data_IF_997950106604
#
_entry.id   IF_997950106604
#
_cell.length_a   1.000
_cell.length_b   1.000
_cell.length_c   1.000
_cell.angle_alpha   90.00
_cell.angle_beta   90.00
_cell.angle_gamma   90.00
#
_symmetry.space_group_name_H-M   'P 1'
#
loop_
_entity.id
_entity.type
_entity.pdbx_description
1 polymer ?
#
# COMPACT_ATOMS: atom_id res chain seq x y z
N UNK A 1 13.87 -11.24 -5.17
CA UNK A 1 13.65 -12.65 -5.96
C UNK A 1 14.58 -12.54 -6.88
N UNK A 2 15.24 -14.09 -7.21
CA UNK A 2 16.72 -14.42 -8.07
C UNK A 2 16.76 -13.39 -9.41
N UNK A 3 17.94 -13.47 -9.65
CA UNK A 3 18.05 -12.26 -10.80
C UNK A 3 17.20 -12.34 -12.38
N UNK A 4 17.05 -13.48 -12.16
CA UNK A 4 16.64 -13.84 -13.58
C UNK A 4 15.09 -13.50 -13.74
N UNK A 5 14.78 -13.49 -12.73
CA UNK A 5 13.11 -12.50 -12.26
C UNK A 5 12.87 -11.12 -12.65
N UNK A 6 14.28 -10.07 -12.30
CA UNK A 6 14.28 -8.88 -12.34
C UNK A 6 14.74 -8.81 -14.20
N UNK A 7 14.91 -9.87 -14.84
CA UNK A 7 16.31 -9.64 -16.37
C UNK A 7 14.56 -9.72 -17.34
N UNK A 8 13.54 -10.42 -16.80
CA UNK A 8 12.03 -10.47 -17.59
C UNK A 8 11.54 -9.18 -18.15
N UNK A 9 11.13 -9.36 -19.36
CA UNK A 9 10.83 -8.24 -19.90
C UNK A 9 9.38 -8.02 -19.64
N UNK A 10 8.74 -9.16 -19.58
CA UNK A 10 7.08 -9.15 -18.97
C UNK A 10 7.01 -8.84 -17.95
N UNK A 11 6.31 -7.94 -17.30
CA UNK A 11 6.33 -7.75 -15.60
C UNK A 11 5.60 -9.06 -14.71
N UNK A 12 5.73 -9.04 -13.41
CA UNK A 12 5.40 -10.90 -12.89
C UNK A 12 4.85 -9.73 -11.80
N UNK A 13 3.79 -11.38 -11.18
CA UNK A 13 3.33 -10.51 -9.78
C UNK A 13 4.70 -10.06 -8.47
N UNK A 14 4.00 -8.58 -8.59
CA UNK A 14 4.96 -7.92 -7.37
C UNK A 14 4.39 -7.65 -6.56
N UNK A 15 3.28 -8.25 -5.89
CA UNK A 15 2.64 -8.00 -4.42
C UNK A 15 3.31 -9.10 -3.80
N UNK A 16 3.31 -9.25 -2.60
CA UNK A 16 3.41 -10.70 -2.15
C UNK A 16 1.75 -10.35 -0.90
N UNK A 17 1.39 -11.42 -0.70
CA UNK A 17 0.47 -12.18 -0.15
C UNK A 17 0.21 -13.44 0.44
N UNK A 18 -0.14 -13.84 1.44
CA UNK A 18 -0.16 -15.03 2.01
C UNK A 18 -1.65 -15.28 2.04
N UNK A 19 -2.28 -16.91 2.33
CA UNK A 19 -3.49 -16.64 2.57
C UNK A 19 -3.75 -16.35 4.11
N UNK A 20 -4.55 -15.83 4.41
CA UNK A 20 -5.66 -15.17 5.37
C UNK A 20 -5.39 -16.10 6.33
N UNK A 21 -4.48 -16.22 7.92
CA UNK A 21 -4.67 -17.01 8.96
C UNK A 21 -5.66 -16.54 9.76
N UNK A 22 -5.82 -16.51 11.03
CA UNK A 22 -6.46 -15.99 12.05
C UNK A 22 -5.83 -15.20 12.85
N UNK A 23 -4.22 -15.29 12.93
CA UNK A 23 -3.46 -14.47 13.41
C UNK A 23 -2.91 -13.29 12.36
N UNK A 24 -3.00 -13.29 10.84
CA UNK A 24 -1.46 -12.63 10.16
C UNK A 24 -2.56 -12.48 8.81
N UNK A 25 -2.76 -11.51 8.50
CA UNK A 25 -2.91 -10.78 7.73
C UNK A 25 -1.88 -10.72 6.77
N UNK A 26 -1.25 -11.29 6.23
CA UNK A 26 0.20 -11.00 5.67
C UNK A 26 -0.11 -10.06 4.26
N UNK A 27 0.59 -8.94 3.72
CA UNK A 27 0.68 -8.38 2.56
C UNK A 27 1.89 -8.04 2.10
N UNK A 28 1.74 -6.86 1.21
CA UNK A 28 3.26 -6.62 0.89
C UNK A 28 3.69 -6.17 -0.57
N UNK A 29 4.76 -5.70 -0.71
CA UNK A 29 4.96 -5.39 -2.70
C UNK A 29 6.41 -5.95 -2.53
N UNK A 30 6.79 -6.28 -3.80
CA UNK A 30 7.93 -6.38 -4.29
C UNK A 30 8.86 -4.89 -4.51
N UNK A 31 10.05 -4.82 -4.21
CA UNK A 31 11.08 -3.96 -4.15
C UNK A 31 10.91 -2.95 -5.54
N UNK A 32 10.10 -3.39 -6.44
CA UNK A 32 10.25 -2.26 -7.96
C UNK A 32 8.90 -1.90 -7.61
N UNK A 33 7.71 -2.20 -7.44
CA UNK A 33 6.54 -2.14 -7.37
C UNK A 33 6.52 -0.88 -5.94
N UNK A 34 6.99 -1.46 -4.86
CA UNK A 34 7.19 -0.41 -3.96
C UNK A 34 7.82 1.27 -3.77
N UNK A 35 8.92 0.54 -5.15
CA UNK A 35 9.15 2.20 -5.55
C UNK A 35 8.42 3.15 -6.33
N UNK A 36 7.92 2.37 -7.08
CA UNK A 36 6.66 3.16 -8.01
C UNK A 36 5.45 3.34 -7.40
N UNK A 37 5.56 2.96 -5.77
CA UNK A 37 3.99 3.40 -4.98
C UNK A 37 4.88 4.67 -4.44
N UNK A 38 6.16 4.39 -3.90
CA UNK A 38 7.01 5.75 -3.28
C UNK A 38 7.14 7.43 -4.58
N UNK A 39 7.26 6.57 -5.91
CA UNK A 39 7.44 8.18 -6.57
C UNK A 39 5.97 8.33 -6.58
N UNK A 40 5.06 7.58 -6.74
CA UNK A 40 3.44 7.85 -7.07
C UNK A 40 3.00 8.82 -6.00
N UNK A 41 3.40 8.45 -4.73
CA UNK A 41 3.39 9.37 -3.99
C UNK A 41 1.52 8.58 -2.93
N UNK A 42 1.62 7.37 -3.39
CA UNK A 42 0.42 6.11 -2.67
C UNK A 42 0.55 6.51 -1.30
N UNK A 43 -0.33 6.62 -1.08
CA UNK A 43 -0.56 7.02 0.82
C UNK A 43 -0.06 5.29 1.49
N UNK A 44 -0.97 4.60 0.83
CA UNK A 44 -0.89 3.32 2.17
C UNK A 44 0.85 2.51 1.91
N UNK A 45 1.30 2.93 1.10
CA UNK A 45 3.32 2.79 1.64
C UNK A 45 3.48 3.71 2.70
N UNK A 46 3.10 4.98 2.52
CA UNK A 46 3.45 5.94 3.74
C UNK A 46 2.74 5.52 4.62
N UNK A 47 1.80 5.21 4.90
CA UNK A 47 0.59 4.29 5.92
C UNK A 47 2.28 2.95 6.31
N UNK A 48 2.39 2.28 5.84
CA UNK A 48 3.12 1.38 6.16
C UNK A 48 4.71 2.06 6.38
N UNK A 49 4.82 2.73 5.86
CA UNK A 49 6.57 3.30 6.69
C UNK A 49 6.53 3.91 7.80
N UNK A 50 5.63 4.52 8.38
CA UNK A 50 4.88 5.30 9.44
C UNK A 50 4.45 4.23 10.77
N UNK A 51 4.31 2.60 10.03
CA UNK A 51 3.75 1.93 11.13
C UNK A 51 4.33 2.26 12.40
N UNK A 52 3.38 2.66 14.28
CA UNK A 52 4.57 2.37 15.32
C UNK A 52 5.10 0.68 15.34
N UNK A 53 4.11 0.11 14.63
CA UNK A 53 4.55 -1.74 14.87
C UNK A 53 5.19 -1.99 14.26
N UNK A 54 6.73 -2.21 14.70
CA UNK A 54 7.58 -3.19 13.59
C UNK A 54 8.09 -4.72 14.05
N UNK A 55 7.72 -5.31 13.24
CA UNK A 55 7.82 -6.77 14.07
C UNK A 55 9.36 -7.35 13.03
N UNK A 56 10.00 -6.59 12.22
CA UNK A 56 11.48 -6.85 11.60
C UNK A 56 11.57 -5.82 10.25
N UNK A 57 12.67 -5.09 10.48
CA UNK A 57 13.23 -4.31 9.55
C UNK A 57 14.63 -4.25 8.86
N UNK A 58 15.15 -4.31 7.85
CA UNK A 58 16.34 -3.76 7.41
C UNK A 58 16.64 -1.71 8.12
N UNK A 59 17.36 -1.43 9.14
CA UNK A 59 17.54 -0.05 9.48
C UNK A 59 18.43 0.71 8.34
N UNK A 60 19.04 -0.23 7.59
CA UNK A 60 19.29 0.72 6.62
C UNK A 60 18.67 1.08 5.48
N UNK A 61 17.85 -0.11 4.61
CA UNK A 61 17.07 0.10 4.12
C UNK A 61 15.72 0.73 4.72
N UNK A 62 15.50 1.17 5.60
CA UNK A 62 14.29 1.94 5.90
C UNK A 62 14.23 3.18 6.00
N UNK A 63 15.74 3.62 6.84
CA UNK A 63 15.72 4.57 7.03
C UNK A 63 16.30 5.62 5.41
N UNK A 64 17.02 4.91 4.03
CA UNK A 64 17.07 5.29 2.94
C UNK A 64 15.57 5.36 2.66
N UNK A 65 14.21 4.41 2.85
CA UNK A 65 13.06 4.20 1.89
C UNK A 65 12.30 6.17 3.24
N UNK A 66 12.13 5.87 4.26
CA UNK A 66 11.95 7.47 5.09
C UNK A 66 13.00 8.84 5.07
N UNK A 67 13.98 8.44 4.27
CA UNK A 67 14.56 9.85 3.54
C UNK A 67 14.03 10.48 2.27
N UNK A 68 13.62 9.30 1.57
CA UNK A 68 13.47 9.75 0.45
C UNK A 68 11.54 9.84 0.12
N UNK A 69 11.08 9.60 1.48
CA UNK A 69 9.22 10.31 1.69
C UNK A 69 9.24 11.66 1.51
N UNK A 70 10.40 12.82 2.13
CA UNK A 70 10.15 13.65 2.24
C UNK A 70 10.31 14.60 1.24
N UNK A 71 10.97 13.88 0.33
CA UNK A 71 11.05 14.16 -1.20
C UNK A 71 9.84 13.71 -1.91
N UNK A 72 9.68 12.78 -2.01
CA UNK A 72 8.04 12.35 -3.20
C UNK A 72 6.55 12.41 -2.33
N UNK A 73 6.49 12.69 -0.89
CA UNK A 73 5.35 12.50 -0.45
C UNK A 73 4.83 13.89 -1.14
N UNK A 74 3.52 13.72 -1.96
CA UNK A 74 2.48 14.81 -2.42
C UNK A 74 1.12 14.80 -1.50
N UNK A 75 0.92 16.41 -0.26
CA UNK A 75 -0.02 16.30 0.05
C UNK A 75 -1.66 16.09 -0.64
N UNK A 76 -1.14 16.68 -1.66
CA UNK A 76 -1.97 16.75 -2.96
C UNK A 76 -2.65 15.59 -3.85
N UNK A 77 -1.50 14.84 -4.20
CA UNK A 77 -1.89 13.33 -4.45
C UNK A 77 -2.62 12.53 -3.50
N UNK A 78 -2.23 12.62 -2.09
CA UNK A 78 -2.57 11.57 -1.04
C UNK A 78 -4.20 12.38 -1.09
N UNK A 79 -4.59 13.44 -0.74
CA UNK A 79 -5.47 13.98 -0.50
C UNK A 79 -6.68 13.13 -1.98
N UNK A 80 -6.36 13.68 -3.32
CA UNK A 80 -6.78 13.09 -4.56
C UNK A 80 -7.03 11.47 -4.16
N UNK A 81 -6.17 10.66 -3.97
CA UNK A 81 -5.70 9.45 -4.14
C UNK A 81 -7.38 8.80 -3.22
N UNK A 82 -7.51 9.21 -1.95
CA UNK A 82 -8.57 9.24 -0.59
C UNK A 82 -10.16 9.46 -1.14
N UNK A 83 -9.71 10.48 -1.72
CA UNK A 83 -10.87 11.30 -2.27
C UNK A 83 -11.72 10.07 -3.40
N UNK A 84 -10.75 9.58 -4.32
CA UNK A 84 -11.06 9.02 -5.43
C UNK A 84 -11.38 7.41 -4.96
N UNK A 85 -10.57 6.63 -3.72
CA UNK A 85 -11.03 5.65 -3.28
C UNK A 85 -12.19 5.66 -2.23
N UNK A 86 -12.68 6.90 -1.69
CA UNK A 86 -13.56 7.00 -0.98
C UNK A 86 -15.48 6.92 -2.09
N UNK A 87 -14.93 7.20 -3.06
CA UNK A 87 -15.91 7.68 -4.30
C UNK A 87 -15.93 6.32 -4.73
N UNK A 88 -14.59 5.51 -5.38
CA UNK A 88 -15.01 4.44 -5.94
C UNK A 88 -15.66 3.35 -5.11
N UNK A 89 -15.19 3.38 -3.46
CA UNK A 89 -15.71 2.08 -2.90
C UNK A 89 -17.01 2.55 -2.57
N UNK A 90 -17.94 4.13 -2.46
CA UNK A 90 -19.13 3.64 -2.64
C UNK A 90 -19.83 3.70 -3.86
N UNK A 91 -19.27 3.98 -4.24
CA UNK A 91 -20.28 3.42 -5.69
C UNK A 91 -20.29 1.88 -5.61
N UNK A 92 -19.15 0.96 -5.94
CA UNK A 92 -19.07 -0.56 -5.94
C UNK A 92 -19.23 -1.25 -4.88
N UNK A 93 -19.32 -0.75 -3.85
CA UNK A 93 -19.13 -1.82 -2.65
C UNK A 93 -20.37 -0.85 -1.82
N UNK A 94 -20.97 0.57 -1.12
CA UNK A 94 -21.66 0.75 -0.47
C UNK A 94 -23.47 1.03 -0.80
N UNK A 95 -23.81 0.58 -2.07
CA UNK A 95 -24.96 0.90 -2.21
C UNK A 95 -26.15 -0.45 -2.21
N UNK A 96 -25.30 -1.23 -1.74
CA UNK A 96 -26.33 -2.28 -1.24
C UNK A 96 -26.69 -2.71 -0.01
N UNK A 97 -28.16 -3.59 0.40
CA UNK A 97 -28.28 -3.83 1.38
C UNK A 97 -27.79 -4.01 2.57
N UNK A 98 -26.67 -5.13 2.42
CA UNK A 98 -25.68 -5.55 2.92
C UNK A 98 -24.30 -5.08 2.94
N UNK A 99 -23.31 -4.26 3.58
CA UNK A 99 -21.84 -4.50 3.23
C UNK A 99 -21.11 -4.96 4.30
N UNK A 100 -19.80 -5.24 3.46
CA UNK A 100 -18.79 -6.07 4.44
C UNK A 100 -18.03 -4.88 5.47
N UNK A 101 -18.54 -4.92 6.87
CA UNK A 101 -17.43 -4.02 7.89
C UNK A 101 -15.79 -3.31 7.25
N UNK A 102 -14.99 -4.58 6.98
CA UNK A 102 -13.88 -3.79 6.16
C UNK A 102 -13.92 -3.02 5.39
N UNK A 103 -15.39 -2.74 4.61
CA UNK A 103 -15.16 -1.81 3.45
C UNK A 103 -15.56 -0.54 3.76
N UNK A 104 -16.34 -0.30 4.78
CA UNK A 104 -16.47 0.72 5.63
C UNK A 104 -15.60 1.45 6.46
N UNK A 105 -14.20 0.76 6.94
CA UNK A 105 -13.08 1.12 7.26
C UNK A 105 -12.27 1.18 6.18
N UNK A 106 -12.37 0.72 5.65
CA UNK A 106 -11.62 1.80 4.09
C UNK A 106 -11.92 2.88 3.28
N UNK A 107 -12.90 3.43 3.97
CA UNK A 107 -14.03 4.46 2.87
C UNK A 107 -13.56 5.38 4.00
N UNK A 108 -13.55 5.14 5.42
CA UNK A 108 -13.36 5.68 6.46
C UNK A 108 -11.65 6.31 6.50
N UNK A 109 -10.85 5.84 6.31
CA UNK A 109 -9.49 5.40 6.47
C UNK A 109 -8.73 7.12 6.32
N UNK A 110 -9.74 8.04 5.52
CA UNK A 110 -9.24 8.80 5.23
C UNK A 110 -10.06 10.09 5.45
N UNK A 111 -10.37 10.16 6.24
CA UNK A 111 -11.48 10.95 7.45
C UNK A 111 -11.23 10.89 8.11
#
# INVERSE_FOLDING_TARGET
HKLDWYLRVAPQRDVIELPIDDELDVSGWELRKALQLLRGSNPTLFEWLDSPVLYRQDDATSAWLRHFRSEYFSHIKGRWHYVAMAGRNFRESLQGDTVRLKKYLYVLRPV
#
